data_IF_650895891095
#
_entry.id   IF_650895891095
#
_cell.length_a   1.000
_cell.length_b   1.000
_cell.length_c   1.000
_cell.angle_alpha   90.00
_cell.angle_beta   90.00
_cell.angle_gamma   90.00
#
_symmetry.space_group_name_H-M   'P 1'
#
loop_
_entity.id
_entity.type
_entity.pdbx_description
1 polymer ?
#
# COMPACT_ATOMS: atom_id res chain seq x y z
N UNK A 1 20.50 -76.02 -1.22
CA UNK A 1 18.50 -75.77 -1.68
C UNK A 1 18.80 -74.30 -0.53
N UNK A 2 18.54 -73.60 -1.07
CA UNK A 2 17.35 -71.85 -0.54
C UNK A 2 17.59 -72.03 1.13
N UNK A 3 18.01 -70.30 1.33
CA UNK A 3 16.98 -68.93 1.09
C UNK A 3 17.88 -67.85 0.97
N UNK A 4 17.39 -66.96 0.09
CA UNK A 4 17.44 -65.72 0.95
C UNK A 4 17.10 -64.88 1.45
N UNK A 5 17.71 -63.74 2.07
CA UNK A 5 16.70 -63.03 2.81
C UNK A 5 17.87 -61.53 3.08
N UNK A 6 16.64 -60.53 1.97
CA UNK A 6 17.68 -59.57 2.00
C UNK A 6 17.69 -58.37 4.02
N UNK A 7 18.29 -57.82 3.70
CA UNK A 7 18.65 -56.99 4.77
C UNK A 7 19.29 -55.41 4.33
N UNK A 8 17.70 -54.98 4.60
CA UNK A 8 16.88 -53.34 3.99
C UNK A 8 17.95 -52.81 4.82
N UNK A 9 18.89 -51.53 4.23
CA UNK A 9 19.29 -50.44 5.14
C UNK A 9 18.45 -49.58 5.52
N UNK A 10 18.04 -49.04 6.46
CA UNK A 10 17.29 -48.11 6.51
C UNK A 10 18.33 -46.81 6.99
N UNK A 11 18.08 -45.26 6.12
CA UNK A 11 18.58 -44.33 6.19
C UNK A 11 18.28 -43.25 7.29
N UNK A 12 19.21 -42.75 7.70
CA UNK A 12 18.78 -41.76 8.50
C UNK A 12 19.85 -40.56 8.18
N UNK A 13 19.45 -40.12 6.84
CA UNK A 13 19.96 -38.75 6.12
C UNK A 13 19.24 -37.46 7.21
N UNK A 14 19.90 -36.97 8.16
CA UNK A 14 19.56 -35.69 8.64
C UNK A 14 19.92 -34.33 7.88
N UNK A 15 18.92 -34.52 6.51
CA UNK A 15 19.27 -33.14 6.05
C UNK A 15 18.78 -32.11 7.20
N UNK A 16 19.43 -30.90 8.01
CA UNK A 16 19.13 -29.85 8.50
C UNK A 16 18.68 -29.27 7.78
N UNK A 17 16.79 -28.61 7.90
CA UNK A 17 16.77 -28.13 6.82
C UNK A 17 16.98 -26.48 7.71
N UNK A 18 17.55 -25.33 7.68
CA UNK A 18 17.48 -24.33 8.32
C UNK A 18 16.90 -23.69 7.42
N UNK A 19 15.49 -23.51 8.13
CA UNK A 19 14.30 -22.79 8.49
C UNK A 19 15.13 -21.15 8.47
N UNK A 20 15.58 -20.78 7.19
CA UNK A 20 15.81 -19.35 7.36
C UNK A 20 14.73 -18.40 7.41
N UNK A 21 13.48 -17.91 8.07
CA UNK A 21 12.94 -16.57 7.75
C UNK A 21 13.79 -15.51 8.08
N UNK A 22 14.45 -15.23 6.60
CA UNK A 22 15.56 -14.01 6.65
C UNK A 22 14.54 -13.13 5.61
N UNK A 23 13.73 -12.57 5.94
CA UNK A 23 13.34 -11.42 4.97
C UNK A 23 13.86 -10.28 4.60
N UNK A 24 14.98 -10.70 3.58
CA UNK A 24 15.28 -9.90 2.64
C UNK A 24 14.38 -9.81 1.55
N UNK A 25 13.96 -8.70 1.38
CA UNK A 25 13.04 -8.53 -0.17
C UNK A 25 13.82 -8.52 -1.23
N UNK A 26 14.16 -10.18 -1.94
CA UNK A 26 15.18 -10.13 -2.82
C UNK A 26 15.43 -8.80 -3.91
N UNK A 27 15.76 -8.06 -4.32
CA UNK A 27 15.93 -6.96 -5.35
C UNK A 27 15.81 -7.76 -6.64
N UNK A 28 14.63 -7.74 -7.29
CA UNK A 28 14.86 -7.75 -8.98
C UNK A 28 13.47 -9.29 -8.64
N UNK A 29 12.65 -9.50 -7.36
CA UNK A 29 11.54 -10.18 -7.71
C UNK A 29 10.46 -9.83 -8.65
N UNK A 30 9.76 -10.36 -9.32
CA UNK A 30 8.75 -9.76 -9.95
C UNK A 30 7.22 -9.23 -9.03
N UNK A 31 6.97 -8.26 -9.53
CA UNK A 31 5.68 -7.30 -8.83
C UNK A 31 4.86 -8.55 -9.15
N UNK A 32 4.61 -9.53 -9.76
CA UNK A 32 3.22 -10.57 -9.67
C UNK A 32 3.87 -11.03 -8.68
N UNK A 33 5.00 -11.14 -7.45
CA UNK A 33 5.21 -12.79 -6.96
C UNK A 33 5.16 -12.20 -5.61
N UNK A 34 5.41 -10.69 -5.88
CA UNK A 34 6.27 -9.76 -4.31
C UNK A 34 4.76 -9.11 -3.24
N UNK A 35 5.06 -10.07 -2.32
CA UNK A 35 3.45 -10.00 -1.58
C UNK A 35 2.70 -8.64 -0.78
N UNK A 36 3.51 -7.61 -1.25
CA UNK A 36 3.27 -6.24 -0.89
C UNK A 36 2.20 -5.63 -1.91
N UNK A 37 2.48 -6.67 -3.56
CA UNK A 37 1.81 -6.17 -4.59
C UNK A 37 0.36 -6.80 -5.02
N UNK A 38 0.00 -8.05 -4.16
CA UNK A 38 -0.83 -9.04 -4.23
C UNK A 38 -2.48 -7.92 -4.59
N UNK A 39 -3.06 -7.98 -5.44
CA UNK A 39 -4.29 -7.32 -6.24
C UNK A 39 -3.88 -6.29 -6.22
N UNK A 40 -2.64 -5.65 -6.87
CA UNK A 40 -2.46 -4.80 -7.05
C UNK A 40 -3.08 -3.55 -7.97
N UNK A 41 -4.35 -4.92 -9.27
CA UNK A 41 -4.95 -3.96 -9.94
C UNK A 41 -6.10 -3.58 -9.48
N UNK A 42 -6.62 -4.07 -7.58
CA UNK A 42 -7.67 -3.48 -7.49
C UNK A 42 -6.96 -2.45 -6.31
N UNK A 43 -6.25 -1.62 -6.87
CA UNK A 43 -6.18 -0.60 -5.72
C UNK A 43 -6.19 0.43 -6.32
N UNK A 44 -7.26 1.77 -5.47
CA UNK A 44 -6.53 3.33 -5.82
C UNK A 44 -4.87 3.51 -6.90
N UNK A 45 -4.86 3.86 -7.69
CA UNK A 45 -3.70 4.09 -8.62
C UNK A 45 -3.79 5.18 -9.49
N UNK A 46 -2.86 6.30 -9.71
CA UNK A 46 -2.79 6.76 -11.12
C UNK A 46 -1.78 6.37 -11.94
N UNK A 47 -1.75 6.37 -13.37
CA UNK A 47 -0.54 6.27 -14.04
C UNK A 47 -1.17 4.82 -14.68
N UNK A 48 -0.74 4.18 -15.21
CA UNK A 48 -0.37 2.89 -15.83
C UNK A 48 0.49 1.93 -14.71
N UNK A 49 0.43 0.40 -14.55
CA UNK A 49 1.05 -0.70 -14.12
C UNK A 49 2.37 -0.88 -15.06
N UNK A 50 2.28 -0.47 -16.10
CA UNK A 50 3.19 -1.55 -17.03
C UNK A 50 4.75 -0.68 -16.63
N UNK A 51 4.89 0.29 -16.38
CA UNK A 51 6.43 0.80 -16.51
C UNK A 51 6.57 0.69 -14.85
N UNK A 52 7.46 1.88 -14.00
CA UNK A 52 7.68 2.22 -12.88
C UNK A 52 6.24 2.04 -11.61
N UNK A 53 6.35 1.06 -11.20
CA UNK A 53 5.45 1.46 -9.80
C UNK A 53 6.06 2.04 -8.34
N UNK A 54 5.25 3.10 -8.33
CA UNK A 54 5.74 3.51 -6.87
C UNK A 54 4.29 3.31 -5.83
N UNK A 55 4.37 2.17 -4.86
CA UNK A 55 3.33 1.65 -4.12
C UNK A 55 3.51 2.55 -2.69
N UNK A 56 2.45 2.92 -2.22
CA UNK A 56 2.73 3.63 -1.13
C UNK A 56 1.60 3.10 -0.10
N UNK A 57 2.36 2.75 1.27
CA UNK A 57 0.98 2.17 2.48
C UNK A 57 1.17 3.16 3.52
N UNK A 58 -0.02 4.10 3.05
CA UNK A 58 0.07 5.46 3.57
C UNK A 58 -1.23 5.30 5.08
N UNK A 59 -1.31 5.81 6.02
CA UNK A 59 -2.31 6.35 7.05
C UNK A 59 -2.77 7.81 6.75
N UNK A 60 -4.07 7.79 6.28
CA UNK A 60 -4.26 9.36 6.84
C UNK A 60 -4.20 10.02 7.76
N UNK A 61 -3.80 9.28 8.77
CA UNK A 61 -3.73 9.88 10.12
C UNK A 61 -2.42 10.19 10.57
N UNK A 62 -1.37 9.37 9.52
CA UNK A 62 0.07 9.65 10.36
C UNK A 62 0.67 11.20 9.54
N UNK A 63 1.22 12.02 10.57
CA UNK A 63 2.10 13.32 10.07
C UNK A 63 3.01 12.61 9.21
N UNK A 64 3.96 11.64 9.02
CA UNK A 64 4.81 11.69 7.80
C UNK A 64 4.25 11.31 6.94
N UNK A 65 2.93 11.35 6.84
CA UNK A 65 2.20 10.35 5.41
C UNK A 65 2.07 11.80 4.85
N UNK A 66 1.03 12.57 5.62
CA UNK A 66 0.87 14.51 4.97
C UNK A 66 2.41 14.76 4.51
N UNK A 67 3.27 14.63 4.89
CA UNK A 67 4.87 15.36 4.68
C UNK A 67 4.86 15.19 3.05
N UNK A 68 5.02 13.25 3.76
CA UNK A 68 5.17 12.74 1.72
C UNK A 68 4.36 13.09 1.01
N UNK A 69 2.84 13.36 1.28
CA UNK A 69 1.80 13.38 0.29
C UNK A 69 2.13 15.23 -0.38
N UNK A 70 2.93 16.31 0.92
CA UNK A 70 2.77 17.76 -0.03
C UNK A 70 4.15 17.70 -0.41
N UNK A 71 5.44 17.44 -0.08
CA UNK A 71 6.52 17.25 -0.74
C UNK A 71 6.84 16.17 -1.78
N UNK A 72 6.13 15.29 -1.66
CA UNK A 72 7.17 14.28 -2.91
C UNK A 72 5.76 13.63 -3.65
N UNK A 73 4.52 13.41 -3.30
CA UNK A 73 3.72 12.81 -4.63
C UNK A 73 3.19 13.74 -5.57
N UNK A 74 3.54 15.00 -5.20
CA UNK A 74 3.19 16.05 -6.54
C UNK A 74 4.51 15.93 -8.05
N UNK A 75 5.77 15.54 -7.22
CA UNK A 75 6.58 15.47 -8.36
C UNK A 75 6.70 14.02 -9.05
N UNK A 76 6.10 12.80 -7.73
CA UNK A 76 5.49 11.36 -8.40
C UNK A 76 4.72 11.64 -9.53
N UNK A 77 3.78 12.22 -9.19
CA UNK A 77 2.53 12.64 -10.21
C UNK A 77 3.46 13.36 -11.51
N UNK A 78 3.65 14.25 -11.31
CA UNK A 78 4.42 15.37 -12.50
C UNK A 78 5.06 14.37 -13.35
N UNK A 79 6.25 13.41 -12.36
CA UNK A 79 7.37 13.12 -13.43
C UNK A 79 7.23 11.46 -14.11
N UNK A 80 6.26 10.81 -13.18
CA UNK A 80 5.74 9.61 -13.32
C UNK A 80 4.61 9.24 -13.90
N UNK A 81 3.45 9.73 -13.26
CA UNK A 81 2.20 9.13 -14.20
C UNK A 81 2.09 10.66 -15.01
N UNK A 82 2.16 11.49 -15.04
CA UNK A 82 1.90 12.77 -16.28
C UNK A 82 2.45 12.17 -17.69
N UNK A 83 3.67 11.94 -17.56
CA UNK A 83 4.79 11.78 -17.99
C UNK A 83 4.24 9.86 -19.01
N UNK A 84 3.35 9.23 -18.41
CA UNK A 84 3.06 7.90 -18.86
C UNK A 84 4.21 6.81 -18.38
N UNK A 85 5.32 7.30 -17.55
CA UNK A 85 6.40 6.01 -17.49
C UNK A 85 6.17 5.33 -16.86
N UNK A 86 4.66 5.57 -15.76
CA UNK A 86 4.19 4.22 -14.25
C UNK A 86 3.00 4.89 -13.57
N UNK A 87 3.01 4.44 -12.29
CA UNK A 87 1.67 4.44 -11.84
C UNK A 87 2.50 4.97 -9.77
N UNK A 88 1.61 5.90 -9.85
CA UNK A 88 1.65 5.79 -7.95
C UNK A 88 0.13 4.85 -7.90
N UNK A 89 0.32 3.83 -6.75
CA UNK A 89 -0.80 3.35 -6.49
C UNK A 89 -0.45 3.23 -4.85
N UNK A 90 -1.83 3.44 -4.36
CA UNK A 90 -1.67 3.53 -3.06
C UNK A 90 -2.96 2.37 -1.83
N UNK A 91 -2.06 1.89 -1.49
CA UNK A 91 -2.93 0.91 -0.02
C UNK A 91 -3.04 1.71 1.20
N UNK A 92 -4.14 1.71 1.86
CA UNK A 92 -4.84 2.31 3.01
C UNK A 92 -3.98 1.31 4.46
N UNK A 93 -3.25 1.87 4.95
CA UNK A 93 -2.98 1.39 6.28
C UNK A 93 -2.84 2.04 7.68
N UNK A 94 -4.10 1.85 8.18
CA UNK A 94 -4.00 2.62 9.34
C UNK A 94 -3.68 2.00 10.71
N UNK A 95 -2.45 2.25 10.53
CA UNK A 95 -1.47 1.68 12.03
C UNK A 95 -1.01 3.03 13.19
N UNK A 96 -0.77 3.65 12.72
CA UNK A 96 -0.81 5.77 13.45
C UNK A 96 -1.24 5.75 14.58
N UNK A 97 -2.92 6.23 14.16
CA UNK A 97 -3.32 6.95 15.05
C UNK A 97 -5.01 6.49 15.15
N UNK A 98 -5.87 6.47 15.72
CA UNK A 98 -7.20 5.46 16.63
C UNK A 98 -8.26 6.19 15.18
N UNK A 99 -8.25 7.36 14.51
CA UNK A 99 -8.96 7.77 13.39
C UNK A 99 -8.93 7.34 12.31
N UNK A 100 -7.52 6.94 12.02
CA UNK A 100 -6.91 6.49 10.86
C UNK A 100 -7.74 5.19 10.01
N UNK A 101 -8.41 4.34 11.15
CA UNK A 101 -9.13 3.31 10.42
C UNK A 101 -10.24 3.84 10.45
N UNK A 102 -11.60 4.64 11.21
CA UNK A 102 -12.94 4.88 10.64
C UNK A 102 -12.49 6.11 9.24
N UNK A 103 -11.05 6.78 8.61
CA UNK A 103 -11.00 7.21 7.83
C UNK A 103 -10.79 5.81 6.74
N UNK A 104 -9.78 5.22 6.43
CA UNK A 104 -9.70 4.24 6.26
C UNK A 104 -10.70 3.59 5.49
N UNK A 105 -11.63 3.04 5.86
CA UNK A 105 -13.00 2.83 5.52
C UNK A 105 -14.02 3.70 4.85
N UNK A 106 -13.81 5.16 5.00
CA UNK A 106 -14.52 5.61 4.56
C UNK A 106 -13.38 5.85 3.10
N UNK A 107 -12.36 5.74 2.69
CA UNK A 107 -11.40 5.61 1.80
C UNK A 107 -12.17 4.47 0.91
N UNK A 108 -11.83 3.56 1.50
CA UNK A 108 -12.50 2.28 0.53
C UNK A 108 -13.95 2.22 -0.25
N UNK A 109 -14.65 2.71 0.65
CA UNK A 109 -16.09 3.08 0.08
C UNK A 109 -15.91 4.01 -0.47
N UNK A 110 -15.67 4.92 -0.55
CA UNK A 110 -15.66 5.83 -1.60
C UNK A 110 -14.84 5.27 -2.70
N UNK A 111 -13.68 5.12 -2.56
CA UNK A 111 -13.24 4.30 -4.08
C UNK A 111 -14.28 3.39 -4.70
N UNK A 112 -14.80 2.43 -4.08
CA UNK A 112 -15.62 1.40 -4.74
C UNK A 112 -17.05 2.17 -5.04
N UNK A 113 -17.39 3.54 -4.42
CA UNK A 113 -17.78 4.62 -5.52
C UNK A 113 -17.54 4.85 -6.70
N UNK A 114 -16.47 6.14 -6.36
CA UNK A 114 -15.54 7.06 -7.64
C UNK A 114 -14.35 7.13 -7.17
N UNK A 115 -13.35 6.52 -8.06
CA UNK A 115 -11.80 6.90 -7.71
C UNK A 115 -11.19 8.41 -7.70
N UNK A 116 -12.11 8.96 -8.53
CA UNK A 116 -11.42 10.48 -8.45
C UNK A 116 -12.23 11.09 -6.92
N UNK A 117 -13.23 10.86 -6.02
CA UNK A 117 -14.33 11.25 -5.37
C UNK A 117 -12.98 10.73 -4.05
N UNK A 118 -12.27 9.34 -4.41
CA UNK A 118 -10.86 8.85 -3.57
C UNK A 118 -10.09 9.79 -3.45
N UNK A 119 -9.45 9.94 -4.50
CA UNK A 119 -8.27 11.32 -4.47
C UNK A 119 -8.51 12.47 -3.51
N UNK A 120 -9.42 13.05 -3.84
CA UNK A 120 -10.29 14.16 -3.38
C UNK A 120 -10.17 14.08 -1.98
N UNK A 121 -10.98 12.92 -1.57
CA UNK A 121 -11.21 12.50 -0.07
C UNK A 121 -9.81 12.30 0.46
N UNK A 122 -9.08 11.84 0.14
CA UNK A 122 -7.22 10.98 0.37
C UNK A 122 -6.60 12.68 0.80
N UNK A 123 -6.67 13.07 -0.19
CA UNK A 123 -6.21 14.60 -0.44
C UNK A 123 -6.47 15.78 1.04
N UNK A 124 -7.71 15.88 1.21
CA UNK A 124 -8.68 16.53 2.29
C UNK A 124 -7.93 16.38 3.55
N UNK A 125 -7.83 14.82 3.93
CA UNK A 125 -7.49 14.24 4.80
C UNK A 125 -6.04 14.86 5.45
N UNK A 126 -5.33 14.79 4.42
CA UNK A 126 -3.83 15.27 4.43
C UNK A 126 -3.75 17.32 4.45
N UNK A 127 -4.62 17.45 4.08
CA UNK A 127 -4.47 18.83 3.65
C UNK A 127 -5.09 19.36 5.16
N UNK A 128 -6.21 19.03 5.72
CA UNK A 128 -6.57 19.12 7.45
C UNK A 128 -6.52 18.22 8.32
N UNK A 129 -5.20 17.46 8.47
CA UNK A 129 -4.87 16.50 8.85
C UNK A 129 -5.00 17.00 10.63
N UNK A 130 -4.69 17.92 11.26
CA UNK A 130 -4.78 18.13 12.48
C UNK A 130 -6.14 18.88 12.86
N UNK A 131 -7.06 19.05 12.22
CA UNK A 131 -8.64 18.86 12.27
C UNK A 131 -9.18 17.50 12.84
N UNK A 132 -8.65 16.55 12.49
CA UNK A 132 -9.34 15.16 12.68
C UNK A 132 -8.90 14.38 13.82
N UNK A 133 -10.09 13.72 14.41
CA UNK A 133 -10.12 13.04 15.41
C UNK A 133 -11.03 11.58 15.26
N UNK A 134 -11.04 10.89 16.68
CA UNK A 134 -12.20 9.99 16.16
C UNK A 134 -13.14 10.05 16.38
N UNK A 135 -13.79 11.08 17.02
CA UNK A 135 -15.12 11.67 17.31
C UNK A 135 -15.36 12.46 16.34
N UNK A 136 -15.10 13.04 15.57
CA UNK A 136 -15.25 13.85 14.01
C UNK A 136 -15.15 13.30 12.75
N UNK A 137 -14.35 12.59 13.14
CA UNK A 137 -13.95 12.15 11.01
C UNK A 137 -14.61 11.60 10.60
N UNK A 138 -15.60 11.16 11.09
CA UNK A 138 -16.96 10.00 9.62
C UNK A 138 -17.73 11.44 9.77
N UNK A 139 -17.95 12.61 11.02
CA UNK A 139 -19.18 13.81 9.96
C UNK A 139 -18.40 14.40 8.90
N UNK A 140 -16.97 15.18 9.09
CA UNK A 140 -15.96 16.09 8.29
C UNK A 140 -15.97 15.22 6.65
N UNK A 141 -16.03 13.71 6.96
CA UNK A 141 -16.35 12.95 6.03
C UNK A 141 -17.49 13.31 4.91
N UNK A 142 -18.36 12.91 5.91
CA UNK A 142 -19.40 12.76 5.45
C UNK A 142 -19.62 14.23 4.43
N UNK A 143 -19.61 15.76 5.12
CA UNK A 143 -19.82 16.79 4.89
C UNK A 143 -18.49 16.73 3.92
N UNK A 144 -17.30 16.68 3.74
CA UNK A 144 -16.60 17.05 2.36
C UNK A 144 -17.02 16.50 1.35
N UNK A 145 -17.52 15.12 1.06
CA UNK A 145 -17.81 14.69 0.30
C UNK A 145 -19.60 14.84 -0.79
N UNK A 146 -20.29 15.31 0.27
CA UNK A 146 -21.19 15.99 0.08
C UNK A 146 -21.42 17.04 -0.76
N UNK A 147 -20.25 17.74 -0.48
CA UNK A 147 -19.84 19.15 -0.33
C UNK A 147 -19.21 19.65 -1.76
N UNK A 148 -17.96 18.52 -1.91
CA UNK A 148 -16.65 18.97 -3.04
C UNK A 148 -17.05 17.35 -4.29
N UNK A 149 -18.16 16.76 -4.11
CA UNK A 149 -18.37 15.75 -4.95
C UNK A 149 -19.38 15.10 -5.26
N UNK A 150 -19.89 14.20 -6.23
CA UNK A 150 -21.17 13.85 -6.50
C UNK A 150 -21.78 12.10 -5.41
N UNK A 151 -21.04 12.08 -4.69
CA UNK A 151 -20.59 10.91 -4.01
C UNK A 151 -21.60 11.16 -2.59
N UNK A 152 -22.24 10.04 -2.47
CA UNK A 152 -23.16 10.57 -1.24
C UNK A 152 -22.61 10.14 -0.07
N UNK A 153 -22.34 10.91 0.43
CA UNK A 153 -21.22 11.09 1.83
C UNK A 153 -21.89 10.64 2.79
N UNK A 154 -23.64 10.36 3.14
CA UNK A 154 -24.04 9.94 4.22
C UNK A 154 -24.34 8.43 4.40
N UNK A 155 -24.12 7.92 2.63
CA UNK A 155 -23.97 6.44 3.06
C UNK A 155 -22.53 6.02 2.68
N UNK A 156 -21.12 6.56 2.46
CA UNK A 156 -20.20 6.83 2.55
C UNK A 156 -19.81 6.53 4.79
N UNK A 157 -19.80 7.71 5.37
CA UNK A 157 -20.23 7.41 6.34
C UNK A 157 -21.18 6.49 7.28
N UNK A 158 -21.80 5.78 6.73
CA UNK A 158 -22.45 4.60 6.94
C UNK A 158 -21.78 3.24 7.05
N UNK A 159 -21.19 3.01 5.55
CA UNK A 159 -20.41 2.47 5.18
C UNK A 159 -19.04 1.93 6.29
N UNK A 160 -18.71 3.00 6.61
CA UNK A 160 -17.46 3.72 7.07
C UNK A 160 -17.63 3.04 8.89
N UNK A 161 -19.29 3.49 9.42
CA UNK A 161 -19.35 2.63 10.62
C UNK A 161 -19.42 1.42 10.90
N UNK A 162 -19.93 0.98 9.85
CA UNK A 162 -20.30 -0.57 9.98
C UNK A 162 -19.31 -1.62 9.48
N UNK A 163 -18.03 -0.55 9.26
CA UNK A 163 -17.25 -1.86 8.41
C UNK A 163 -16.99 -2.71 7.39
N UNK A 164 -18.12 -1.99 6.41
CA UNK A 164 -18.78 -2.13 5.05
C UNK A 164 -17.48 -3.06 4.23
N UNK A 165 -16.49 -2.30 4.02
CA UNK A 165 -15.24 -2.49 3.85
C UNK A 165 -14.41 -2.85 4.06
N UNK A 166 -14.88 -3.90 5.50
CA UNK A 166 -13.28 -4.42 6.22
C UNK A 166 -12.51 -5.62 5.53
N UNK A 167 -12.80 -6.89 4.81
CA UNK A 167 -11.70 -6.91 3.42
C UNK A 167 -11.23 -6.59 2.98
N UNK A 168 -11.62 -5.05 2.60
CA UNK A 168 -10.49 -4.66 1.61
C UNK A 168 -9.78 -3.80 2.36
N UNK A 169 -9.60 -3.32 3.53
CA UNK A 169 -8.73 -2.59 4.60
C UNK A 169 -7.70 -3.75 4.89
N UNK A 170 -8.15 -5.00 5.25
CA UNK A 170 -7.37 -6.29 5.87
C UNK A 170 -6.85 -6.96 4.54
N UNK A 171 -7.55 -6.53 3.19
CA UNK A 171 -5.96 -7.03 2.73
C UNK A 171 -4.81 -6.02 2.33
N UNK A 172 -5.02 -5.13 2.62
CA UNK A 172 -4.14 -4.26 2.41
C UNK A 172 -3.33 -4.52 3.53
N UNK A 173 -3.99 -4.00 5.29
CA UNK A 173 -3.19 -4.67 6.27
C UNK A 173 -2.09 -6.03 5.76
N UNK A 174 -2.87 -7.40 5.38
CA UNK A 174 -2.12 -8.51 5.25
C UNK A 174 -1.29 -8.59 4.17
N UNK A 175 -1.29 -7.74 3.02
CA UNK A 175 -0.42 -7.57 2.15
C UNK A 175 0.93 -6.81 2.93
N UNK A 176 0.92 -5.40 3.97
CA UNK A 176 1.95 -5.46 4.37
C UNK A 176 2.46 -6.50 5.51
N UNK A 177 1.81 -6.83 5.96
CA UNK A 177 1.87 -8.01 7.25
C UNK A 177 3.01 -9.23 6.42
N UNK A 178 2.57 -9.98 5.72
CA UNK A 178 2.71 -10.41 4.27
C UNK A 178 4.50 -10.35 3.59
N UNK A 179 4.68 -8.71 3.46
CA UNK A 179 5.97 -8.47 2.70
C UNK A 179 6.44 -8.05 4.00
N UNK A 180 6.01 -7.70 5.67
CA UNK A 180 7.20 -8.16 6.68
C UNK A 180 7.57 -6.39 6.90
N UNK A 181 6.82 -5.77 6.36
CA UNK A 181 6.56 -4.19 6.07
C UNK A 181 6.46 -3.58 7.53
N UNK A 182 5.53 -4.14 8.68
CA UNK A 182 5.90 -3.57 10.02
C UNK A 182 4.98 -2.73 10.25
N UNK A 183 4.86 -2.16 11.28
CA UNK A 183 3.28 -0.85 11.91
C UNK A 183 4.04 0.42 11.76
N UNK A 184 4.78 1.19 10.67
CA UNK A 184 5.01 2.06 10.45
C UNK A 184 4.75 2.75 9.37
N UNK A 185 3.86 4.31 9.05
CA UNK A 185 3.62 4.80 7.91
C UNK A 185 4.34 5.82 7.42
N UNK A 186 4.65 6.43 5.96
CA UNK A 186 4.42 5.78 5.24
C UNK A 186 5.85 4.99 4.94
N UNK A 187 5.27 3.89 4.08
CA UNK A 187 6.36 2.69 3.29
C UNK A 187 6.45 2.37 1.94
N UNK A 188 7.22 3.18 1.39
CA UNK A 188 6.91 2.94 -0.17
C UNK A 188 8.09 1.94 -0.57
N UNK A 189 7.25 1.19 -1.30
CA UNK A 189 8.11 -0.13 -2.61
C UNK A 189 7.91 0.68 -3.63
N UNK A 190 9.66 0.32 -4.41
CA UNK A 190 9.92 1.04 -5.57
C UNK A 190 9.41 -0.56 -6.64
N UNK A 191 9.05 -0.18 -7.53
CA UNK A 191 9.37 -1.23 -8.75
C UNK A 191 9.43 -0.53 -10.15
N UNK A 192 10.77 -1.26 -11.13
CA UNK A 192 11.00 -1.17 -11.81
C UNK A 192 11.11 -1.85 -13.26
N UNK A 193 9.90 -1.74 -14.12
CA UNK A 193 9.75 -2.31 -15.31
C UNK A 193 9.14 -3.60 -14.74
N UNK A 194 8.23 -3.40 -13.20
CA UNK A 194 8.10 -5.21 -12.68
C UNK A 194 8.67 -5.75 -11.83
N UNK A 195 10.02 -5.44 -11.60
CA UNK A 195 11.07 -5.68 -10.57
C UNK A 195 10.99 -5.35 -9.40
N UNK A 196 10.69 -5.95 -8.33
CA UNK A 196 11.16 -4.81 -7.18
C UNK A 196 12.67 -4.37 -7.13
N UNK A 197 12.83 -3.44 -6.88
CA UNK A 197 14.13 -2.60 -6.51
C UNK A 197 14.51 -2.34 -5.08
N UNK A 198 13.40 -1.41 -4.67
CA UNK A 198 13.79 -1.09 -2.78
C UNK A 198 12.59 -1.01 -2.39
N UNK A 199 12.80 -0.62 -1.02
CA UNK A 199 11.68 -0.21 0.25
C UNK A 199 12.35 0.83 1.14
N UNK A 200 11.45 1.59 0.65
CA UNK A 200 12.29 3.22 2.08
C UNK A 200 10.75 3.60 2.51
N UNK A 201 11.22 3.65 3.99
CA UNK A 201 9.97 4.22 5.01
C UNK A 201 10.21 5.35 5.09
N UNK A 202 9.24 6.18 6.00
CA UNK A 202 9.09 7.73 5.85
C UNK A 202 8.87 8.88 5.06
N UNK A 203 9.27 10.17 5.14
CA UNK A 203 9.01 11.46 3.77
C UNK A 203 10.34 11.36 2.97
N UNK A 204 10.42 10.16 1.75
CA UNK A 204 11.72 10.58 1.07
C UNK A 204 11.07 11.64 0.14
N UNK A 205 12.62 11.67 -0.20
CA UNK A 205 12.67 13.26 -1.57
C UNK A 205 12.24 12.37 -2.43
N UNK A 206 11.85 13.30 -3.78
CA UNK A 206 11.59 12.39 -4.82
C UNK A 206 13.25 12.22 -6.32
N UNK A 207 14.01 12.90 -5.34
CA UNK A 207 14.89 12.90 -6.11
C UNK A 207 15.73 11.43 -5.77
N UNK A 208 15.34 10.36 -4.27
CA UNK A 208 15.87 9.56 -3.79
C UNK A 208 14.60 8.68 -4.36
N UNK A 209 13.57 8.58 -4.77
CA UNK A 209 13.05 7.31 -5.97
C UNK A 209 13.24 7.73 -7.51
N UNK A 210 13.40 8.76 -7.84
CA UNK A 210 14.15 8.72 -9.22
C UNK A 210 15.51 8.27 -9.15
N UNK A 211 16.35 8.16 -8.42
CA UNK A 211 17.72 7.39 -8.38
C UNK A 211 18.07 5.86 -8.28
N UNK A 212 16.56 5.62 -7.26
CA UNK A 212 16.20 4.47 -7.18
C UNK A 212 15.40 3.61 -8.59
N UNK A 213 14.64 4.52 -9.41
CA UNK A 213 14.00 4.10 -10.72
C UNK A 213 14.80 4.30 -11.92
N UNK A 214 16.00 4.32 -11.73
CA UNK A 214 16.91 4.41 -13.12
C UNK A 214 16.56 5.72 -13.67
N UNK A 215 16.10 6.97 -12.97
CA UNK A 215 15.55 7.77 -13.59
C UNK A 215 16.60 9.06 -13.73
N UNK A 216 17.68 9.06 -14.76
CA UNK A 216 18.61 9.38 -15.11
C UNK A 216 18.24 10.96 -15.72
N UNK A 217 18.29 11.31 -15.19
CA UNK A 217 18.11 12.89 -15.96
C UNK A 217 19.29 12.87 -17.27
N UNK A 218 18.77 12.69 -18.36
CA UNK A 218 19.79 12.73 -19.58
C UNK A 218 20.78 14.14 -19.85
#
# INVERSE_FOLDING_TARGET
MNRRRFLTLSGVGVVGAVAGCSGDADTGESIDDHPAAADLEAQPRRGELGGHVVLAFEDPSCPTCRRFHQDTVPAIQQNIVDTGKGAYVVRTYPVIYPWGEPATQALESTFARDGEAFWSLFGHYFAEQSSFDSDNVLERTEAFLTEETEVDGEAVASDARERAHDDAVQADVQAAENAGLGETTPIILLFEDGEFVTKVNGSVSYDLIAEALGEHDG
#
